data_IF_933810151338
#
_entry.id   IF_933810151338
#
_cell.length_a   1.000
_cell.length_b   1.000
_cell.length_c   1.000
_cell.angle_alpha   90.00
_cell.angle_beta   90.00
_cell.angle_gamma   90.00
#
_symmetry.space_group_name_H-M   'P 1'
#
loop_
_entity.id
_entity.type
_entity.pdbx_description
1 polymer ?
#
# COMPACT_ATOMS: atom_id res chain seq x y z
N UNK A 1 -54.36 -5.49 41.11
CA UNK A 1 -52.82 -5.55 41.58
C UNK A 1 -52.77 -6.39 40.48
N UNK A 2 -53.14 -6.80 39.33
CA UNK A 2 -52.97 -8.02 37.86
C UNK A 2 -52.02 -7.04 36.90
N UNK A 3 -52.25 -5.70 37.03
CA UNK A 3 -51.73 -4.98 35.72
C UNK A 3 -50.33 -4.50 35.92
N UNK A 4 -50.01 -4.15 37.34
CA UNK A 4 -48.71 -4.09 37.23
C UNK A 4 -47.36 -5.04 37.22
N UNK A 5 -48.06 -6.56 37.69
CA UNK A 5 -46.92 -8.03 37.07
C UNK A 5 -46.97 -7.57 35.76
N UNK A 6 -47.95 -7.64 34.44
CA UNK A 6 -48.00 -7.24 33.50
C UNK A 6 -47.02 -6.88 32.59
N UNK A 7 -47.15 -5.51 33.33
CA UNK A 7 -46.12 -4.23 32.83
C UNK A 7 -44.58 -4.88 32.91
N UNK A 8 -44.28 -5.30 34.32
CA UNK A 8 -43.16 -5.59 34.52
C UNK A 8 -42.80 -7.02 33.91
N UNK A 9 -43.47 -7.39 33.46
CA UNK A 9 -43.41 -8.53 32.56
C UNK A 9 -42.64 -8.22 31.13
N UNK A 10 -43.34 -7.17 30.61
CA UNK A 10 -43.06 -6.93 29.64
C UNK A 10 -41.76 -6.18 29.01
N UNK A 11 -41.68 -5.51 30.21
CA UNK A 11 -39.78 -4.89 30.29
C UNK A 11 -39.10 -5.73 30.55
N UNK A 12 -39.20 -6.83 31.28
CA UNK A 12 -38.16 -7.85 31.60
C UNK A 12 -38.18 -8.62 30.09
N UNK A 13 -38.94 -8.93 29.16
CA UNK A 13 -38.85 -9.81 28.24
C UNK A 13 -38.27 -8.14 27.44
N UNK A 14 -38.80 -7.17 26.92
CA UNK A 14 -37.58 -5.74 26.32
C UNK A 14 -36.47 -5.75 26.53
N UNK A 15 -35.96 -5.96 27.75
CA UNK A 15 -34.74 -6.25 28.34
C UNK A 15 -33.90 -7.45 27.88
N UNK A 16 -34.76 -8.19 27.97
CA UNK A 16 -33.88 -9.86 27.94
C UNK A 16 -33.80 -9.86 26.21
N UNK A 17 -35.02 -9.00 25.21
CA UNK A 17 -34.28 -9.33 23.81
C UNK A 17 -33.66 -8.40 23.26
N UNK A 18 -33.27 -7.67 24.19
CA UNK A 18 -31.92 -7.14 23.95
C UNK A 18 -30.68 -7.05 24.12
N UNK A 19 -30.73 -7.86 25.53
CA UNK A 19 -29.37 -8.54 25.58
C UNK A 19 -29.02 -10.17 24.99
N UNK A 20 -30.27 -10.67 24.43
CA UNK A 20 -29.84 -11.89 23.29
C UNK A 20 -29.48 -12.01 22.29
N UNK A 21 -29.15 -10.26 21.37
CA UNK A 21 -28.78 -9.98 20.62
C UNK A 21 -27.30 -9.92 20.03
N UNK A 22 -26.59 -10.28 21.15
CA UNK A 22 -24.64 -10.19 21.15
C UNK A 22 -23.93 -11.30 22.03
N UNK A 23 -25.07 -12.16 22.78
CA UNK A 23 -24.41 -13.09 22.81
C UNK A 23 -23.00 -13.71 22.39
N UNK A 24 -21.94 -13.54 22.89
CA UNK A 24 -20.39 -14.23 22.33
C UNK A 24 -19.56 -13.13 21.60
N UNK A 25 -19.97 -11.77 20.93
CA UNK A 25 -19.33 -11.23 20.49
C UNK A 25 -18.86 -9.92 21.06
N UNK A 26 -19.37 -9.86 22.23
CA UNK A 26 -19.33 -8.68 22.93
C UNK A 26 -17.74 -8.33 24.00
N UNK A 27 -17.08 -10.01 23.82
CA UNK A 27 -15.82 -10.06 24.52
C UNK A 27 -14.48 -9.17 23.30
N UNK A 28 -14.91 -8.69 22.24
CA UNK A 28 -13.98 -8.30 20.97
C UNK A 28 -14.09 -6.77 21.52
N UNK A 29 -13.60 -6.13 22.05
CA UNK A 29 -13.55 -4.51 21.98
C UNK A 29 -13.03 -3.72 20.70
N UNK A 30 -12.58 -4.37 19.71
CA UNK A 30 -12.16 -3.43 19.09
C UNK A 30 -12.12 -4.29 17.55
N UNK A 31 -11.89 -3.64 16.57
CA UNK A 31 -12.44 -3.97 14.94
C UNK A 31 -11.75 -5.19 14.83
N UNK A 32 -9.91 -5.26 15.37
CA UNK A 32 -9.45 -6.42 14.27
C UNK A 32 -9.53 -7.58 15.17
N UNK A 33 -10.19 -7.41 16.71
CA UNK A 33 -10.27 -8.56 17.56
C UNK A 33 -11.44 -9.33 17.12
N UNK A 34 -12.86 -8.24 17.09
CA UNK A 34 -14.36 -9.15 16.51
C UNK A 34 -14.51 -9.37 15.05
N UNK A 35 -13.54 -8.82 13.91
CA UNK A 35 -14.40 -8.64 12.72
C UNK A 35 -13.43 -10.15 12.17
N UNK A 36 -14.53 -11.47 12.00
CA UNK A 36 -14.23 -12.56 11.42
C UNK A 36 -13.77 -13.80 12.87
N UNK A 37 -13.81 -13.24 14.10
CA UNK A 37 -14.24 -14.06 14.87
C UNK A 37 -14.76 -15.18 15.56
N UNK A 38 -14.56 -16.11 16.13
CA UNK A 38 -15.63 -16.92 15.99
C UNK A 38 -16.02 -17.74 14.80
N UNK A 39 -15.23 -18.37 14.42
CA UNK A 39 -15.64 -18.54 12.64
C UNK A 39 -16.56 -17.78 11.63
N UNK A 40 -16.14 -16.74 11.87
CA UNK A 40 -16.80 -15.59 10.75
C UNK A 40 -18.22 -15.34 11.40
N UNK A 41 -18.55 -15.62 13.10
CA UNK A 41 -20.02 -15.17 13.21
C UNK A 41 -19.69 -13.54 13.91
N UNK A 42 -18.52 -13.27 14.17
CA UNK A 42 -18.86 -11.82 14.53
C UNK A 42 -18.30 -11.21 13.70
N UNK A 43 -18.85 -9.65 13.80
CA UNK A 43 -18.79 -8.96 12.93
C UNK A 43 -18.69 -7.43 13.03
N UNK A 44 -17.74 -6.53 13.14
CA UNK A 44 -17.54 -5.19 13.15
C UNK A 44 -18.27 -4.30 12.99
N UNK A 45 -19.09 -3.50 13.84
CA UNK A 45 -20.10 -1.92 12.96
C UNK A 45 -19.16 -1.26 13.19
N UNK A 46 -18.99 0.21 12.23
CA UNK A 46 -17.88 1.21 12.37
C UNK A 46 -18.89 2.20 13.00
N UNK A 47 -20.10 2.57 12.54
CA UNK A 47 -21.50 3.59 13.44
C UNK A 47 -21.09 3.58 14.94
N UNK A 48 -21.54 2.26 15.46
CA UNK A 48 -21.40 1.78 16.48
C UNK A 48 -20.07 1.54 17.43
N UNK A 49 -19.10 1.53 16.48
CA UNK A 49 -17.60 1.08 17.22
C UNK A 49 -18.48 -0.45 18.10
N UNK A 50 -19.02 -1.29 17.78
CA UNK A 50 -18.87 -2.62 18.60
C UNK A 50 -19.08 -3.86 17.89
N UNK A 51 -18.88 -4.93 18.38
CA UNK A 51 -18.78 -6.35 17.68
C UNK A 51 -20.14 -6.63 18.16
N UNK A 52 -20.49 -7.41 16.79
CA UNK A 52 -21.72 -7.82 16.84
C UNK A 52 -22.29 -8.98 15.96
N UNK A 53 -22.66 -9.93 16.71
CA UNK A 53 -23.19 -11.87 15.96
C UNK A 53 -24.03 -11.37 15.03
N UNK A 54 -25.32 -10.50 15.35
CA UNK A 54 -26.42 -10.25 14.26
C UNK A 54 -26.13 -9.25 13.67
N UNK A 55 -26.15 -9.08 12.22
CA UNK A 55 -26.37 -7.77 11.44
C UNK A 55 -27.87 -7.32 11.11
N UNK A 56 -27.99 -6.12 11.58
CA UNK A 56 -29.53 -5.58 11.93
C UNK A 56 -29.58 -4.56 12.18
N UNK A 57 -30.38 -3.94 12.88
CA UNK A 57 -31.36 -2.24 12.95
C UNK A 57 -30.20 -1.42 13.71
N UNK A 58 -29.25 -1.83 14.11
CA UNK A 58 -28.12 -1.45 14.73
C UNK A 58 -26.88 -1.16 13.96
N UNK A 59 -26.48 -1.75 12.90
CA UNK A 59 -25.44 -1.33 12.09
C UNK A 59 -26.13 -0.96 10.35
N UNK A 60 -26.44 0.23 9.91
CA UNK A 60 -26.40 -0.30 8.33
C UNK A 60 -25.03 -0.85 7.42
N UNK A 61 -25.65 -1.98 6.95
CA UNK A 61 -25.16 -2.86 5.37
C UNK A 61 -23.20 -2.20 5.24
N UNK A 62 -23.41 -1.27 5.23
CA UNK A 62 -21.92 -0.38 4.23
C UNK A 62 -21.42 -0.15 5.58
N UNK A 63 -21.25 -0.57 6.83
CA UNK A 63 -20.76 0.03 8.00
C UNK A 63 -20.36 -1.02 8.79
N UNK A 64 -20.52 -2.37 7.99
CA UNK A 64 -20.32 -3.72 8.87
C UNK A 64 -18.71 -4.44 7.66
N UNK A 65 -17.69 -4.40 8.97
CA UNK A 65 -16.79 -5.14 9.00
C UNK A 65 -16.85 -6.30 9.20
N UNK A 66 -16.14 -7.57 8.36
CA UNK A 66 -16.61 -8.89 7.96
C UNK A 66 -15.13 -9.48 8.59
N UNK A 67 -13.86 -8.90 8.26
CA UNK A 67 -13.08 -8.72 8.00
C UNK A 67 -11.67 -8.18 9.02
N UNK A 68 -10.91 -8.80 9.86
CA UNK A 68 -10.01 -8.03 10.78
C UNK A 68 -8.89 -7.43 9.67
N UNK A 69 -8.97 -7.54 8.35
CA UNK A 69 -7.90 -6.59 7.49
C UNK A 69 -9.09 -5.60 7.20
N UNK A 70 -10.03 -5.41 6.47
CA UNK A 70 -11.10 -4.49 6.17
C UNK A 70 -11.33 -3.18 7.54
N UNK A 71 -10.75 -3.45 8.60
CA UNK A 71 -10.52 -2.83 9.79
C UNK A 71 -10.08 -1.40 9.52
N UNK A 72 -10.18 -0.09 10.18
CA UNK A 72 -9.72 1.16 10.00
C UNK A 72 -8.50 0.90 10.78
N UNK A 73 -7.37 1.36 9.82
CA UNK A 73 -6.01 1.67 10.37
C UNK A 73 -6.05 2.74 11.51
N UNK A 74 -5.14 3.03 12.12
CA UNK A 74 -5.18 3.80 13.01
C UNK A 74 -4.62 5.43 12.20
N UNK A 75 -4.68 6.41 12.14
CA UNK A 75 -4.61 7.43 11.84
C UNK A 75 -2.91 7.60 11.83
N UNK A 76 -2.36 8.04 10.84
CA UNK A 76 -0.73 8.44 11.21
C UNK A 76 -0.21 9.06 11.81
N UNK A 77 0.46 9.32 13.42
CA UNK A 77 1.40 10.36 14.00
C UNK A 77 1.27 11.80 12.63
N UNK A 78 1.11 12.88 13.19
CA UNK A 78 1.13 14.00 12.37
C UNK A 78 2.30 14.25 11.68
N UNK A 79 3.57 13.55 12.08
CA UNK A 79 4.97 13.84 11.22
C UNK A 79 5.17 12.23 10.01
N UNK A 80 4.04 11.44 10.41
CA UNK A 80 3.63 10.73 8.60
C UNK A 80 2.20 10.49 7.87
N UNK A 81 1.83 12.09 8.73
CA UNK A 81 0.35 12.42 7.59
C UNK A 81 0.60 12.55 6.02
N UNK A 82 -0.19 12.50 5.50
CA UNK A 82 -0.14 12.74 3.94
C UNK A 82 0.18 13.91 3.79
N UNK A 83 1.54 14.50 3.21
CA UNK A 83 1.62 15.82 2.98
C UNK A 83 1.86 15.96 1.25
N UNK A 84 0.30 17.06 0.91
CA UNK A 84 0.09 17.41 -0.34
C UNK A 84 0.71 17.90 -1.20
N UNK A 85 1.36 19.26 -0.66
CA UNK A 85 2.98 19.83 -1.12
C UNK A 85 3.90 18.66 -1.55
N UNK A 86 4.38 18.19 -0.71
CA UNK A 86 5.20 16.71 -1.06
C UNK A 86 5.00 15.75 -2.25
N UNK A 87 3.71 15.64 -1.84
CA UNK A 87 3.04 14.67 -3.50
C UNK A 87 2.92 15.59 -4.53
N UNK A 88 2.33 16.64 -4.52
CA UNK A 88 2.26 17.42 -5.85
C UNK A 88 3.81 18.21 -6.79
N UNK A 89 4.50 18.04 -5.67
CA UNK A 89 5.90 19.54 -5.98
C UNK A 89 7.17 18.42 -5.84
N UNK A 90 6.92 17.22 -5.36
CA UNK A 90 8.13 16.34 -5.20
C UNK A 90 7.92 14.54 -6.20
N UNK A 91 6.87 14.14 -5.64
CA UNK A 91 6.70 12.73 -5.62
C UNK A 91 6.27 12.92 -6.85
N UNK A 92 5.13 13.53 -7.74
CA UNK A 92 4.20 13.54 -8.66
C UNK A 92 5.98 13.82 -10.15
N UNK A 93 6.47 15.00 -10.05
CA UNK A 93 7.87 15.32 -10.45
C UNK A 93 8.79 14.24 -10.41
N UNK A 94 9.00 13.23 -9.64
CA UNK A 94 9.71 11.93 -9.50
C UNK A 94 9.18 11.12 -10.30
N UNK A 95 7.93 10.89 -10.09
CA UNK A 95 7.14 9.58 -10.61
C UNK A 95 7.33 9.84 -12.24
N UNK A 96 6.90 11.12 -12.80
CA UNK A 96 7.42 11.86 -14.04
C UNK A 96 8.34 11.27 -14.84
N UNK A 97 9.68 11.50 -14.16
CA UNK A 97 10.62 11.40 -14.88
C UNK A 97 11.51 10.02 -14.95
N UNK A 98 10.65 9.16 -14.05
CA UNK A 98 11.25 7.54 -14.65
C UNK A 98 10.22 6.88 -16.05
N UNK A 99 9.42 7.89 -16.77
CA UNK A 99 9.10 8.19 -18.05
C UNK A 99 10.24 8.76 -19.04
N UNK A 100 10.85 9.62 -18.72
CA UNK A 100 12.09 9.90 -19.26
C UNK A 100 12.88 8.81 -19.39
N UNK A 101 13.75 8.83 -20.53
CA UNK A 101 14.99 8.32 -20.58
C UNK A 101 16.36 9.33 -19.96
N UNK A 102 15.95 10.22 -20.42
CA UNK A 102 17.10 11.53 -18.99
C UNK A 102 16.34 11.90 -18.02
N UNK A 103 15.58 11.45 -16.96
CA UNK A 103 15.67 11.83 -15.29
C UNK A 103 15.45 13.28 -14.93
N UNK A 104 17.03 13.99 -15.61
CA UNK A 104 17.51 14.52 -14.71
C UNK A 104 17.18 16.25 -16.10
N UNK A 105 16.55 15.68 -16.63
CA UNK A 105 15.74 17.36 -17.51
C UNK A 105 14.53 17.19 -16.82
N UNK A 106 14.04 15.92 -16.42
CA UNK A 106 12.53 16.47 -15.35
C UNK A 106 12.99 17.11 -14.04
N UNK A 107 14.09 16.50 -12.99
CA UNK A 107 14.64 17.06 -12.03
C UNK A 107 14.91 18.80 -12.42
N UNK A 108 15.52 18.98 -13.15
CA UNK A 108 15.93 20.65 -13.26
C UNK A 108 15.11 21.74 -13.99
N UNK A 109 13.69 21.19 -14.91
CA UNK A 109 12.78 21.78 -15.12
C UNK A 109 12.06 21.88 -13.46
N UNK A 110 11.97 21.10 -12.60
CA UNK A 110 11.12 21.58 -11.61
C UNK A 110 12.17 21.66 -10.34
N UNK A 111 13.23 22.20 -10.62
CA UNK A 111 13.88 22.15 -9.54
C UNK A 111 14.14 21.59 -8.55
N UNK A 112 14.43 20.64 -8.19
CA UNK A 112 14.50 19.35 -7.06
C UNK A 112 15.32 19.28 -6.92
N UNK A 113 16.64 20.15 -7.43
CA UNK A 113 17.92 19.70 -7.19
C UNK A 113 18.46 18.02 -6.72
N UNK A 114 17.73 17.21 -7.21
CA UNK A 114 18.33 15.70 -7.55
C UNK A 114 19.57 15.72 -8.66
N UNK A 115 20.22 15.11 -8.44
CA UNK A 115 21.26 14.45 -9.53
C UNK A 115 21.31 13.11 -9.82
N UNK A 116 21.14 12.88 -11.23
CA UNK A 116 20.82 11.68 -11.69
C UNK A 116 22.09 10.43 -11.12
N UNK A 117 21.81 9.29 -11.24
CA UNK A 117 23.26 8.25 -10.73
C UNK A 117 22.95 7.40 -11.88
N UNK A 118 21.93 6.78 -11.74
CA UNK A 118 21.28 5.85 -12.50
C UNK A 118 20.65 5.79 -13.36
N UNK A 119 20.13 4.91 -14.35
CA UNK A 119 18.68 4.91 -15.24
C UNK A 119 18.93 4.00 -16.06
N UNK A 120 18.37 3.36 -15.65
CA UNK A 120 17.99 1.80 -16.94
C UNK A 120 16.72 1.29 -16.90
N UNK A 121 16.22 1.21 -18.36
CA UNK A 121 15.23 0.21 -19.02
C UNK A 121 15.54 -0.91 -19.33
N UNK A 122 14.87 -2.12 -19.04
CA UNK A 122 15.04 -3.31 -19.30
C UNK A 122 13.41 -3.94 -19.70
N UNK A 123 13.49 -5.44 -19.89
CA UNK A 123 12.20 -5.96 -20.19
C UNK A 123 11.73 -6.07 -18.86
N UNK A 124 10.55 -6.22 -18.74
CA UNK A 124 9.58 -6.20 -17.33
C UNK A 124 9.83 -7.77 -17.08
N UNK A 125 9.31 -8.45 -18.31
CA UNK A 125 9.01 -9.87 -17.79
C UNK A 125 10.15 -10.61 -19.39
N UNK A 126 10.30 -11.74 -19.03
CA UNK A 126 11.04 -12.47 -20.14
C UNK A 126 10.08 -13.14 -21.24
N UNK A 127 9.02 -13.13 -21.10
CA UNK A 127 7.76 -13.52 -21.99
C UNK A 127 7.35 -12.74 -22.96
N UNK A 128 7.13 -12.98 -24.27
CA UNK A 128 6.20 -13.32 -25.62
C UNK A 128 6.40 -11.86 -25.35
N UNK A 129 5.96 -10.75 -24.97
CA UNK A 129 5.73 -9.05 -25.34
C UNK A 129 7.15 -8.73 -25.23
N UNK A 130 7.60 -7.47 -25.91
CA UNK A 130 8.63 -6.67 -26.06
C UNK A 130 8.57 -5.18 -24.93
N UNK A 131 7.80 -5.91 -23.92
CA UNK A 131 7.54 -4.81 -22.52
C UNK A 131 8.37 -4.51 -22.33
N UNK A 132 8.75 -3.47 -22.02
CA UNK A 132 9.80 -2.40 -20.96
C UNK A 132 9.36 -1.76 -19.81
N UNK A 133 9.85 -1.91 -19.26
CA UNK A 133 10.17 -0.77 -17.68
C UNK A 133 10.95 -0.05 -16.82
N UNK A 134 11.46 1.03 -16.67
CA UNK A 134 12.36 1.62 -16.30
C UNK A 134 12.46 1.92 -14.53
N UNK A 135 13.66 2.09 -14.61
CA UNK A 135 14.25 2.61 -12.90
C UNK A 135 14.93 3.94 -13.01
N UNK A 136 15.12 4.67 -12.16
CA UNK A 136 16.49 5.36 -11.94
C UNK A 136 16.77 5.57 -10.20
N UNK A 137 17.71 5.94 -10.22
CA UNK A 137 18.41 6.34 -8.99
C UNK A 137 18.93 7.70 -8.84
N UNK A 138 18.77 8.60 -7.82
CA UNK A 138 18.52 9.98 -8.02
C UNK A 138 19.89 10.23 -6.43
N UNK A 139 20.41 10.89 -6.19
CA UNK A 139 20.32 11.56 -4.63
C UNK A 139 20.08 13.51 -4.72
N UNK A 140 19.86 13.44 -3.47
CA UNK A 140 19.84 15.23 -3.04
C UNK A 140 20.66 15.41 -1.87
N UNK A 141 21.65 16.18 -2.09
CA UNK A 141 23.19 16.64 -0.67
C UNK A 141 22.23 17.30 0.14
N UNK A 142 21.43 18.19 -0.52
CA UNK A 142 21.15 19.65 0.50
C UNK A 142 20.05 19.35 1.47
N UNK A 143 18.99 17.49 1.21
CA UNK A 143 17.85 17.38 1.97
C UNK A 143 18.67 15.40 2.48
N UNK A 144 19.51 15.40 2.27
CA UNK A 144 19.95 13.88 2.24
C UNK A 144 19.27 12.84 1.91
N UNK A 145 18.56 12.83 0.61
CA UNK A 145 17.58 12.02 0.23
C UNK A 145 18.18 11.50 -1.45
N UNK A 146 18.16 9.76 -1.08
CA UNK A 146 18.06 9.05 -1.86
C UNK A 146 16.41 8.98 -2.93
N UNK A 147 16.32 9.20 -4.13
CA UNK A 147 15.32 8.69 -4.85
C UNK A 147 15.55 7.89 -5.25
N UNK A 148 14.51 6.45 -5.92
CA UNK A 148 13.97 5.49 -6.46
C UNK A 148 12.77 6.00 -7.10
N UNK A 149 12.84 5.47 -8.62
CA UNK A 149 11.59 5.99 -8.98
C UNK A 149 11.38 5.09 -10.32
N UNK A 150 10.45 4.30 -10.71
CA UNK A 150 9.62 3.63 -11.25
C UNK A 150 8.47 4.29 -12.05
N UNK A 151 9.29 3.21 -13.65
CA UNK A 151 7.82 3.65 -14.86
C UNK A 151 7.63 2.00 -14.96
N UNK A 152 6.28 2.13 -15.30
CA UNK A 152 5.80 0.86 -15.61
C UNK A 152 5.73 0.58 -17.18
N UNK A 153 5.18 -0.32 -17.83
CA UNK A 153 5.54 -0.76 -19.20
C UNK A 153 5.22 0.90 -20.39
N UNK A 154 6.00 0.11 -21.49
CA UNK A 154 6.17 1.25 -22.59
C UNK A 154 5.45 0.12 -23.50
N UNK A 155 4.58 -0.01 -24.43
CA UNK A 155 4.49 -1.12 -25.05
C UNK A 155 2.67 -0.49 -25.76
N UNK A 156 1.91 -0.88 -26.64
CA UNK A 156 0.90 -1.20 -26.97
C UNK A 156 -0.35 -1.52 -25.98
N UNK A 157 -0.56 -0.35 -25.52
CA UNK A 157 -1.93 -0.61 -24.17
C UNK A 157 -3.42 -1.40 -24.19
N UNK A 158 -2.82 -2.98 -24.20
CA UNK A 158 -4.01 -3.39 -23.49
C UNK A 158 -3.45 -3.99 -22.32
N UNK A 159 -4.33 -2.87 -21.13
CA UNK A 159 -4.15 -3.30 -19.99
C UNK A 159 -4.09 -4.12 -19.77
N UNK A 160 -5.41 -5.06 -19.76
CA UNK A 160 -5.58 -6.77 -19.77
C UNK A 160 -5.19 -7.36 -19.58
N UNK A 161 -3.83 -7.22 -20.86
CA UNK A 161 -3.32 -8.73 -20.98
C UNK A 161 -1.78 -8.67 -19.83
N UNK A 162 -1.58 -7.67 -18.92
CA UNK A 162 -0.81 -7.08 -17.95
C UNK A 162 -1.31 -7.65 -16.95
N UNK A 163 -2.35 -7.14 -16.70
CA UNK A 163 -3.56 -7.76 -15.47
C UNK A 163 -3.94 -9.40 -15.62
N UNK A 164 -4.00 -10.11 -16.68
CA UNK A 164 -4.37 -11.56 -17.00
C UNK A 164 -2.93 -12.13 -16.62
N UNK A 165 -1.64 -11.66 -16.63
CA UNK A 165 -0.09 -12.73 -16.40
C UNK A 165 0.16 -12.12 -14.97
N UNK A 166 -0.91 -11.18 -13.83
CA UNK A 166 -0.96 -11.16 -12.62
C UNK A 166 -1.76 -12.89 -11.98
N UNK A 167 -2.42 -13.37 -13.07
CA UNK A 167 -3.03 -14.63 -12.44
C UNK A 167 -2.14 -15.77 -12.79
N UNK A 168 -0.59 -15.33 -13.04
CA UNK A 168 0.00 -16.73 -12.91
C UNK A 168 0.87 -17.32 -11.86
N UNK A 169 0.27 -16.56 -10.77
CA UNK A 169 0.58 -17.33 -9.71
C UNK A 169 1.36 -16.31 -8.77
N UNK A 170 1.91 -16.20 -7.46
CA UNK A 170 2.74 -15.35 -6.33
C UNK A 170 4.12 -16.20 -6.22
N UNK A 171 4.84 -15.50 -5.72
CA UNK A 171 6.22 -15.73 -4.92
C UNK A 171 6.27 -15.35 -3.87
N UNK A 172 6.64 -16.09 -3.09
CA UNK A 172 6.86 -15.42 -1.42
C UNK A 172 8.14 -14.61 -1.64
N UNK A 173 7.67 -13.81 -0.61
CA UNK A 173 8.29 -12.42 -0.61
C UNK A 173 9.20 -11.53 0.28
N UNK A 174 10.32 -11.71 0.59
CA UNK A 174 11.19 -11.64 2.02
C UNK A 174 10.81 -10.47 2.93
N UNK A 175 9.90 -9.86 2.23
CA UNK A 175 9.60 -8.27 3.28
C UNK A 175 7.95 -9.02 3.60
N UNK A 176 7.74 -10.25 3.75
CA UNK A 176 6.55 -10.84 4.04
C UNK A 176 5.34 -11.29 2.75
N UNK A 177 4.73 -12.04 3.10
CA UNK A 177 3.72 -12.95 2.45
C UNK A 177 4.02 -13.15 0.88
N UNK A 178 3.38 -13.00 -0.04
CA UNK A 178 3.34 -13.40 -1.50
C UNK A 178 3.00 -12.09 -2.53
N UNK A 179 4.19 -12.21 -3.13
CA UNK A 179 3.53 -10.79 -4.54
C UNK A 179 3.30 -11.50 -5.34
N UNK A 180 2.02 -10.92 -6.60
CA UNK A 180 2.42 -11.29 -7.68
C UNK A 180 3.62 -11.98 -9.13
N UNK A 181 3.56 -12.61 -9.97
CA UNK A 181 5.13 -13.02 -9.98
C UNK A 181 5.03 -12.32 -11.20
N UNK A 182 4.56 -11.26 -11.92
CA UNK A 182 4.81 -10.37 -12.90
C UNK A 182 5.37 -9.18 -11.94
N UNK A 183 4.88 -8.41 -10.96
CA UNK A 183 5.50 -7.62 -10.26
C UNK A 183 7.19 -8.45 -9.69
N UNK A 184 7.20 -9.33 -9.52
CA UNK A 184 8.09 -9.91 -8.27
C UNK A 184 9.31 -10.06 -9.53
N UNK A 185 9.19 -10.74 -10.30
CA UNK A 185 9.92 -10.62 -11.59
C UNK A 185 10.34 -9.08 -11.87
N UNK A 186 9.72 -8.40 -12.58
CA UNK A 186 9.87 -7.08 -13.14
C UNK A 186 11.22 -6.13 -11.84
N UNK A 187 10.19 -6.44 -10.56
CA UNK A 187 11.46 -5.79 -9.75
C UNK A 187 12.85 -6.41 -9.62
N UNK A 188 12.83 -7.43 -9.58
CA UNK A 188 13.94 -8.20 -9.25
C UNK A 188 15.16 -7.88 -10.53
N UNK A 189 14.35 -7.92 -12.02
CA UNK A 189 15.02 -7.55 -13.14
C UNK A 189 15.63 -6.08 -13.26
N UNK A 190 14.79 -4.95 -12.49
CA UNK A 190 15.32 -3.79 -12.51
C UNK A 190 16.31 -3.57 -11.33
N UNK A 191 15.95 -4.64 -10.41
CA UNK A 191 16.35 -4.49 -8.72
C UNK A 191 18.47 -4.68 -9.61
N UNK A 192 18.81 -6.09 -9.87
CA UNK A 192 19.82 -6.65 -10.34
C UNK A 192 20.74 -5.67 -11.30
N UNK A 193 20.10 -5.28 -12.89
CA UNK A 193 20.18 -4.38 -13.31
C UNK A 193 20.80 -3.32 -13.29
N UNK A 194 20.10 -2.38 -12.34
CA UNK A 194 20.26 -0.96 -12.05
C UNK A 194 20.14 -0.76 -10.22
N UNK A 195 19.06 -0.78 -9.89
CA UNK A 195 19.17 -0.32 -8.15
C UNK A 195 19.88 -0.77 -7.49
N UNK A 196 20.68 -1.93 -7.39
CA UNK A 196 21.55 -2.36 -6.08
C UNK A 196 22.64 -1.43 -6.93
N UNK A 197 23.17 -0.99 -8.18
CA UNK A 197 24.07 -0.82 -8.52
C UNK A 197 24.07 1.13 -8.03
N UNK A 198 22.66 1.18 -8.75
CA UNK A 198 22.82 3.09 -8.40
C UNK A 198 22.69 3.22 -6.81
N UNK A 199 22.23 2.48 -6.00
CA UNK A 199 21.94 2.75 -4.68
C UNK A 199 23.29 2.69 -3.95
N UNK A 200 24.00 1.58 -4.16
CA UNK A 200 25.97 1.75 -3.72
C UNK A 200 26.48 2.89 -4.09
N UNK A 201 26.38 3.63 -5.63
CA UNK A 201 26.83 4.69 -6.00
C UNK A 201 26.55 5.83 -5.41
N UNK A 202 25.03 5.82 -5.63
CA UNK A 202 24.25 6.98 -4.64
C UNK A 202 25.29 7.25 -3.02
N UNK A 203 25.06 6.08 -2.47
CA UNK A 203 25.82 6.24 -1.14
C UNK A 203 27.51 6.64 -0.84
N UNK A 204 27.82 6.47 -2.24
CA UNK A 204 29.33 7.40 -2.40
C UNK A 204 29.56 8.95 -2.80
N UNK A 205 28.59 8.85 -2.99
CA UNK A 205 28.37 10.47 -3.59
C UNK A 205 27.62 11.20 -2.71
N UNK A 206 26.89 10.22 -1.84
CA UNK A 206 26.10 11.29 -0.62
C UNK A 206 25.74 10.35 0.71
N UNK A 207 27.36 9.90 1.26
CA UNK A 207 27.42 9.01 2.50
C UNK A 207 26.03 9.38 3.70
N UNK A 208 25.68 10.86 3.74
CA UNK A 208 24.70 11.30 4.91
C UNK A 208 23.58 11.46 4.44
N UNK A 209 23.28 10.86 3.00
CA UNK A 209 21.57 10.81 2.37
C UNK A 209 21.19 9.37 2.96
N UNK A 210 20.53 9.48 4.43
CA UNK A 210 19.79 8.59 5.31
C UNK A 210 18.42 8.48 4.90
N UNK A 211 17.45 9.56 3.70
CA UNK A 211 16.17 9.67 3.68
C UNK A 211 15.98 9.07 2.27
N UNK A 212 15.00 8.09 2.40
CA UNK A 212 14.53 7.82 1.17
C UNK A 212 13.20 7.93 0.34
N UNK A 213 13.16 8.83 -0.77
CA UNK A 213 11.85 8.38 -1.52
C UNK A 213 11.67 7.35 -2.12
N UNK A 214 10.31 6.87 -2.56
CA UNK A 214 10.51 5.59 -3.89
C UNK A 214 9.09 5.96 -4.28
N UNK A 215 9.27 6.16 -5.80
CA UNK A 215 7.85 6.36 -6.36
C UNK A 215 7.46 6.01 -7.90
N UNK A 216 6.39 5.37 -8.00
CA UNK A 216 6.01 5.02 -9.29
C UNK A 216 4.63 5.23 -9.72
N UNK A 217 4.39 4.61 -10.54
CA UNK A 217 2.67 4.80 -11.73
C UNK A 217 2.41 3.68 -12.14
N UNK A 218 1.36 3.26 -12.24
CA UNK A 218 0.65 2.02 -12.84
C UNK A 218 1.34 0.07 -11.83
N UNK A 219 2.13 -0.26 -13.31
CA UNK A 219 2.91 -1.16 -12.91
C UNK A 219 3.90 -0.45 -11.84
N UNK A 220 4.79 0.61 -11.81
CA UNK A 220 5.79 1.32 -11.37
C UNK A 220 5.59 1.11 -9.70
N UNK A 221 4.30 1.35 -9.70
CA UNK A 221 3.68 1.81 -8.14
C UNK A 221 3.35 0.11 -7.40
N UNK A 222 3.32 -0.96 -8.06
CA UNK A 222 3.81 -1.90 -7.36
C UNK A 222 5.13 -2.12 -7.31
N UNK A 223 6.30 -1.82 -8.16
CA UNK A 223 7.76 -1.77 -8.29
C UNK A 223 8.42 -0.84 -6.75
N UNK A 224 7.41 0.08 -6.85
CA UNK A 224 7.76 0.98 -6.04
C UNK A 224 7.70 0.47 -4.68
N UNK A 225 5.96 -0.35 -4.49
CA UNK A 225 5.92 -1.22 -2.76
C UNK A 225 6.39 -2.18 -2.66
N UNK A 226 7.24 -2.82 -3.44
CA UNK A 226 7.63 -3.98 -3.44
C UNK A 226 9.09 -3.61 -2.94
N UNK A 227 9.66 -2.33 -3.29
CA UNK A 227 11.08 -1.76 -3.23
C UNK A 227 11.56 -1.12 -1.87
N UNK A 228 10.41 -0.24 -1.64
CA UNK A 228 10.17 0.42 -0.13
C UNK A 228 10.35 -0.58 0.92
N UNK A 229 9.67 -1.94 0.28
CA UNK A 229 9.45 -3.03 1.27
C UNK A 229 10.38 -3.68 1.58
N UNK A 230 11.07 -3.94 0.97
CA UNK A 230 12.40 -4.62 0.59
C UNK A 230 13.71 -3.83 0.83
N UNK A 231 13.73 -2.06 1.45
CA UNK A 231 14.62 -0.88 1.82
C UNK A 231 14.50 -1.17 3.51
N UNK A 232 13.27 -1.63 4.00
CA UNK A 232 13.03 -0.83 4.92
C UNK A 232 13.66 -2.82 5.59
N UNK A 233 12.79 -3.53 5.17
CA UNK A 233 12.79 -5.32 5.67
C UNK A 233 14.22 -5.31 5.73
N UNK A 234 15.46 -5.21 4.73
CA UNK A 234 16.55 -5.50 4.65
C UNK A 234 17.52 -4.47 5.65
N UNK A 235 16.72 -3.30 5.96
CA UNK A 235 17.22 -2.27 7.04
C UNK A 235 18.40 -1.65 6.08
N UNK A 236 18.28 -0.97 4.80
CA UNK A 236 18.74 -0.41 3.74
C UNK A 236 18.93 1.20 3.98
N UNK A 237 17.38 1.32 4.91
CA UNK A 237 16.96 2.58 5.36
C UNK A 237 15.77 2.24 6.49
N UNK A 238 15.98 3.38 7.42
CA UNK A 238 14.82 3.58 8.76
C UNK A 238 14.02 3.59 8.40
N UNK A 239 12.77 2.83 8.39
CA UNK A 239 11.51 3.13 8.59
C UNK A 239 10.74 4.72 8.83
N UNK A 240 11.36 5.05 9.66
CA UNK A 240 10.74 6.37 9.63
C UNK A 240 11.47 7.97 8.65
N UNK A 241 12.14 6.68 7.71
CA UNK A 241 13.30 7.96 6.53
C UNK A 241 12.98 7.45 5.29
N UNK A 242 11.65 6.65 5.37
CA UNK A 242 11.24 6.09 4.25
C UNK A 242 10.24 6.67 3.74
N UNK A 243 9.58 7.10 2.34
CA UNK A 243 8.33 7.96 2.41
C UNK A 243 8.30 6.82 0.72
N UNK A 244 7.63 6.21 1.19
CA UNK A 244 6.84 5.85 -0.53
C UNK A 244 5.34 6.55 -0.93
N UNK A 245 5.62 7.07 -2.48
CA UNK A 245 4.32 7.32 -3.17
C UNK A 245 3.99 7.04 -4.36
N UNK A 246 2.93 6.47 -4.59
CA UNK A 246 2.38 5.40 -5.56
C UNK A 246 1.21 6.34 -5.85
N UNK A 247 1.03 6.67 -7.78
CA UNK A 247 -0.30 6.62 -8.24
C UNK A 247 -0.97 5.33 -9.27
N UNK A 248 -2.10 5.03 -8.70
CA UNK A 248 -2.64 4.28 -9.69
C UNK A 248 -2.28 2.49 -9.57
N UNK A 249 -1.48 2.69 -8.52
CA UNK A 249 -1.07 0.97 -8.27
C UNK A 249 -1.91 -0.24 -7.88
N UNK A 250 -2.02 -1.21 -9.04
CA UNK A 250 -2.97 -2.07 -8.92
C UNK A 250 -2.10 -3.06 -7.37
N UNK A 251 -3.31 -4.13 -7.19
CA UNK A 251 -3.13 -5.21 -5.83
C UNK A 251 -1.69 -5.60 -6.19
N UNK A 252 -0.46 -5.61 -5.06
CA UNK A 252 0.86 -6.33 -5.39
C UNK A 252 0.76 -7.29 -5.04
N UNK A 253 0.15 -8.01 -4.29
CA UNK A 253 0.61 -8.89 -3.29
C UNK A 253 -0.62 -9.92 -2.00
N UNK A 254 -0.83 -10.45 -1.65
CA UNK A 254 -1.92 -11.40 -1.23
C UNK A 254 -2.05 -10.44 0.67
N UNK A 255 -3.07 -10.88 0.95
CA UNK A 255 -3.59 -10.39 2.31
C UNK A 255 -1.93 -10.24 3.33
N UNK A 256 -1.19 -11.23 3.42
CA UNK A 256 0.28 -11.42 4.15
C UNK A 256 1.24 -10.12 3.96
N UNK A 257 1.44 -9.88 2.54
CA UNK A 257 2.19 -9.13 2.16
C UNK A 257 1.65 -7.85 2.44
N UNK A 258 -0.12 -7.08 2.06
CA UNK A 258 -0.02 -6.08 2.69
C UNK A 258 -0.08 -5.85 4.09
N UNK A 259 -0.41 -6.73 4.92
CA UNK A 259 -0.26 -7.05 6.67
C UNK A 259 1.49 -5.99 6.77
N UNK A 260 2.05 -6.87 6.20
CA UNK A 260 3.75 -6.90 6.18
C UNK A 260 3.99 -5.55 5.31
N UNK A 261 3.91 -4.96 4.81
CA UNK A 261 3.68 -3.71 4.09
C UNK A 261 3.35 -2.73 4.99
N UNK A 262 2.27 -2.76 5.56
CA UNK A 262 1.67 -1.99 6.53
C UNK A 262 2.23 -1.60 7.85
N UNK A 263 2.95 -3.26 8.38
CA UNK A 263 3.96 -3.13 9.56
C UNK A 263 4.94 -2.22 9.62
N UNK A 264 5.76 -2.48 7.98
CA UNK A 264 6.96 -1.96 7.87
C UNK A 264 7.32 -0.56 7.45
N UNK A 265 6.11 -0.40 7.07
CA UNK A 265 5.92 1.45 6.21
C UNK A 265 5.32 2.65 7.74
N UNK A 266 6.11 3.47 7.43
CA UNK A 266 5.58 4.57 8.46
C UNK A 266 4.96 5.66 7.75
N UNK A 267 5.50 5.65 6.36
CA UNK A 267 5.19 6.71 5.33
C UNK A 267 4.77 6.02 3.61
N UNK A 268 3.42 5.50 3.56
CA UNK A 268 2.93 4.73 2.21
C UNK A 268 1.64 5.47 1.89
N UNK A 269 1.64 5.68 1.04
CA UNK A 269 0.43 6.70 0.29
C UNK A 269 -0.10 6.11 -1.05
N UNK A 270 -1.06 5.47 -1.38
CA UNK A 270 -1.58 5.10 -2.71
C UNK A 270 -2.65 6.25 -3.03
N UNK A 271 -2.26 6.71 -4.00
CA UNK A 271 -3.21 8.14 -4.24
C UNK A 271 -3.95 7.15 -6.05
N UNK A 272 -4.88 7.34 -5.37
CA UNK A 272 -6.27 7.18 -6.90
C UNK A 272 -6.72 8.19 -7.38
N UNK A 273 -7.00 7.83 -8.80
CA UNK A 273 -7.37 8.70 -9.79
C UNK A 273 -8.89 8.45 -9.61
N UNK A 274 -9.56 8.82 -8.90
CA UNK A 274 -11.20 8.80 -9.17
C UNK A 274 -11.75 7.60 -9.90
N UNK A 275 -12.27 6.48 -10.68
CA UNK A 275 -12.91 5.60 -10.80
C UNK A 275 -11.66 4.54 -11.82
N UNK A 276 -10.57 5.12 -11.57
CA UNK A 276 -9.06 4.32 -12.24
C UNK A 276 -9.44 2.47 -11.44
N UNK A 277 -9.65 1.46 -12.81
CA UNK A 277 -9.71 0.42 -12.22
C UNK A 277 -8.35 -0.51 -11.93
N UNK A 278 -7.66 0.34 -12.00
CA UNK A 278 -5.96 -0.45 -12.27
C UNK A 278 -5.59 -1.03 -10.65
N UNK A 279 -5.82 0.45 -9.81
CA UNK A 279 -5.82 0.10 -8.29
C UNK A 279 -6.78 -1.24 -7.77
N UNK A 280 -8.16 -1.19 -8.26
CA UNK A 280 -9.06 -2.49 -8.00
C UNK A 280 -8.93 -3.78 -8.86
N UNK A 281 -7.87 -3.66 -9.42
CA UNK A 281 -7.38 -5.45 -10.42
C UNK A 281 -6.54 -6.22 -8.62
#
# INVERSE_FOLDING_TARGET
MIGFMQFYVFLIFLTFSLSAVNAGCDKYEDCKSCAGADNGSCKFCLTTSKCLNIVGLNCQKDNVIKNSFDCPVNVPPQEFAYDDKFARYTAFPLIAAAFNPNPQICFDNQKLNFQLVEYREVKCVSTKHNDTCASFVAYNNATNTVSVGFRGTSGNWELIEEILSILKGKNDFEGGGKVYSYFYNAFYNLFNNSISHGLTKAKQLCPNCDNLIVTGHSLGGSLASIFGTLAIHRKLFDASKVKTITLGQPRTGDEAYAEAHDALHKYSYRVVHRKDPVPHL
#
